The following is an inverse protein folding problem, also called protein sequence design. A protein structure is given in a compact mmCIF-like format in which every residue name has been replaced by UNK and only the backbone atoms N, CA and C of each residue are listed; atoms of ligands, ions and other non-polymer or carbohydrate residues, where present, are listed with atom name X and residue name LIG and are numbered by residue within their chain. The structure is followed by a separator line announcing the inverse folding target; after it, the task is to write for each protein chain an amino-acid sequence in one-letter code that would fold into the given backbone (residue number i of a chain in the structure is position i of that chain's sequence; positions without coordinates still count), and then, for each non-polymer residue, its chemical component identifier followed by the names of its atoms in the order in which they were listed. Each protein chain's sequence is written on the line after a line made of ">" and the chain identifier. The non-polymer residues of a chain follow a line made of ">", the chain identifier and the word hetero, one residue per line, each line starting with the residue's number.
data_IF_393018849821
#
_entry.id   IF_393018849821
#
_cell.length_a   1.000
_cell.length_b   1.000
_cell.length_c   1.000
_cell.angle_alpha   90.00
_cell.angle_beta   90.00
_cell.angle_gamma   90.00
#
_symmetry.space_group_name_H-M   'P 1'
#
loop_
_entity.id
_entity.type
_entity.pdbx_description
1 polymer ?
#
# COMPACT_ATOMS: atom_id res chain seq x y z
N UNK A 1 -10.01 -5.64 25.14
CA UNK A 1 -10.12 -6.15 26.73
C UNK A 1 -9.74 -7.59 26.95
N UNK A 2 -7.98 -7.80 26.72
CA UNK A 2 -7.47 -8.71 26.50
C UNK A 2 -7.51 -9.49 28.24
N UNK A 3 -8.19 -10.55 28.06
CA UNK A 3 -8.07 -11.51 28.98
C UNK A 3 -6.75 -11.88 29.72
N UNK A 4 -7.11 -12.18 31.24
CA UNK A 4 -5.54 -11.92 32.03
C UNK A 4 -4.94 -13.58 31.81
N UNK A 5 -4.48 -13.85 31.14
CA UNK A 5 -3.43 -15.08 31.23
C UNK A 5 -3.16 -15.70 32.98
N UNK A 6 -4.34 -16.54 32.92
CA UNK A 6 -3.68 -16.60 34.72
C UNK A 6 -3.03 -17.55 34.13
N UNK A 7 -2.01 -17.39 35.36
CA UNK A 7 -0.62 -18.29 35.21
C UNK A 7 -1.05 -19.61 35.75
N UNK A 8 -0.62 -20.95 34.89
CA UNK A 8 -0.57 -21.75 35.19
C UNK A 8 0.26 -22.76 36.34
N UNK A 9 -0.77 -22.93 37.29
CA UNK A 9 0.49 -23.06 38.62
C UNK A 9 0.18 -24.71 38.81
N UNK A 10 0.87 -25.25 38.69
CA UNK A 10 1.69 -26.47 39.02
C UNK A 10 1.33 -27.30 39.95
N UNK A 11 0.79 -28.89 40.55
CA UNK A 11 1.03 -29.04 41.86
C UNK A 11 1.87 -29.59 42.23
N UNK A 12 1.75 -29.51 43.52
CA UNK A 12 3.61 -29.35 44.48
C UNK A 12 4.17 -30.53 44.55
N UNK A 13 3.35 -31.99 44.04
CA UNK A 13 3.85 -33.08 43.83
C UNK A 13 4.67 -33.32 42.65
N UNK A 14 3.62 -32.21 41.53
CA UNK A 14 4.59 -32.43 40.23
C UNK A 14 5.83 -31.33 40.12
N UNK A 15 5.57 -30.24 40.97
CA UNK A 15 7.13 -29.24 41.06
C UNK A 15 7.98 -29.93 41.68
N UNK A 16 7.74 -31.01 42.73
CA UNK A 16 9.17 -31.59 43.52
C UNK A 16 9.44 -32.36 42.67
N UNK A 17 8.84 -33.46 41.62
CA UNK A 17 9.57 -33.99 40.87
C UNK A 17 10.23 -33.28 39.44
N UNK A 18 9.64 -32.43 39.02
CA UNK A 18 10.65 -31.05 38.06
C UNK A 18 11.33 -30.77 38.65
N UNK A 19 11.73 -30.11 39.94
CA UNK A 19 12.62 -30.23 40.65
C UNK A 19 14.26 -31.22 40.37
N UNK A 20 13.88 -32.47 40.94
CA UNK A 20 14.83 -33.50 41.21
C UNK A 20 14.66 -33.76 39.53
N UNK A 21 14.16 -33.55 38.25
CA UNK A 21 14.75 -33.86 37.01
C UNK A 21 15.28 -32.56 37.05
N UNK A 22 15.40 -31.79 36.99
CA UNK A 22 16.06 -29.88 36.93
C UNK A 22 17.18 -30.58 37.27
N UNK A 23 17.42 -30.85 38.45
CA UNK A 23 19.01 -31.22 39.49
C UNK A 23 19.98 -32.33 38.69
N UNK A 24 18.68 -33.03 38.04
CA UNK A 24 19.73 -33.81 37.18
C UNK A 24 20.25 -33.81 36.02
N UNK A 25 19.46 -32.52 35.65
CA UNK A 25 19.90 -31.77 34.45
C UNK A 25 21.41 -31.03 34.83
N UNK A 26 20.95 -31.06 35.97
CA UNK A 26 22.74 -29.79 36.19
C UNK A 26 21.89 -28.56 36.81
N UNK A 27 20.87 -28.16 37.07
CA UNK A 27 20.42 -26.99 37.49
C UNK A 27 20.58 -26.88 39.00
N UNK A 28 20.96 -25.88 39.27
CA UNK A 28 21.23 -25.57 40.61
C UNK A 28 19.95 -25.19 41.27
N UNK A 29 19.66 -25.67 43.12
CA UNK A 29 18.48 -25.19 43.48
C UNK A 29 19.27 -23.44 44.50
N UNK A 30 18.37 -22.83 44.28
CA UNK A 30 18.75 -21.35 45.35
C UNK A 30 18.00 -21.05 46.39
N UNK A 31 18.95 -20.87 47.31
CA UNK A 31 17.87 -20.32 48.48
C UNK A 31 16.61 -19.03 48.37
N UNK A 32 16.57 -18.84 47.25
CA UNK A 32 15.86 -17.13 46.92
C UNK A 32 14.20 -18.20 46.26
N UNK A 33 13.13 -17.91 47.08
CA UNK A 33 11.71 -18.75 46.44
C UNK A 33 11.24 -17.19 45.37
N UNK A 34 10.33 -18.25 44.36
CA UNK A 34 9.41 -17.53 43.56
C UNK A 34 8.73 -16.24 43.87
N UNK A 35 8.75 -15.14 43.67
CA UNK A 35 7.90 -13.75 44.42
C UNK A 35 6.70 -14.01 43.78
N UNK A 36 6.45 -14.91 42.99
CA UNK A 36 5.03 -15.21 42.35
C UNK A 36 4.14 -15.58 43.83
N UNK A 37 2.88 -14.74 43.98
CA UNK A 37 2.01 -14.65 45.08
C UNK A 37 1.41 -16.05 45.32
N UNK A 38 1.76 -16.91 46.57
CA UNK A 38 1.08 -18.19 47.07
C UNK A 38 1.88 -19.21 46.36
N UNK A 39 3.30 -19.15 46.15
CA UNK A 39 3.82 -20.52 44.89
C UNK A 39 4.90 -20.81 45.83
N UNK A 40 5.85 -19.63 46.35
CA UNK A 40 7.19 -19.99 47.40
C UNK A 40 7.52 -21.14 47.09
N UNK A 41 7.94 -21.63 45.67
CA UNK A 41 8.89 -22.60 45.38
C UNK A 41 10.14 -22.37 45.07
N UNK A 42 11.63 -22.97 45.67
CA UNK A 42 12.32 -22.63 44.92
C UNK A 42 12.99 -21.92 43.82
N UNK A 43 13.83 -21.30 43.61
CA UNK A 43 14.24 -20.86 41.91
C UNK A 43 15.57 -21.97 41.75
N UNK A 44 15.02 -21.78 40.38
CA UNK A 44 16.33 -22.87 39.86
C UNK A 44 17.26 -22.03 38.96
N UNK A 45 18.64 -22.27 38.95
CA UNK A 45 19.48 -21.66 38.07
C UNK A 45 20.05 -22.39 37.07
N UNK A 46 20.30 -22.39 35.81
CA UNK A 46 20.61 -23.28 34.33
C UNK A 46 22.14 -22.76 34.56
N UNK A 47 23.03 -23.58 33.76
CA UNK A 47 24.42 -23.21 33.51
C UNK A 47 24.06 -22.10 33.07
N UNK A 48 23.95 -21.46 32.43
CA UNK A 48 23.37 -19.51 31.84
C UNK A 48 23.11 -18.90 32.91
N UNK A 49 22.97 -18.82 34.12
CA UNK A 49 22.75 -17.96 35.33
C UNK A 49 21.00 -17.96 34.99
N UNK A 50 20.52 -18.30 34.44
CA UNK A 50 19.04 -17.96 34.35
C UNK A 50 18.17 -18.21 34.95
N UNK A 51 17.39 -17.72 36.17
CA UNK A 51 16.46 -18.38 37.24
C UNK A 51 15.09 -18.97 36.73
N UNK A 52 14.64 -19.94 37.31
CA UNK A 52 13.33 -20.66 36.62
C UNK A 52 12.52 -20.80 38.04
N UNK A 53 11.33 -20.92 37.53
CA UNK A 53 10.41 -21.51 38.87
C UNK A 53 9.50 -22.92 38.42
N UNK A 54 9.82 -23.71 38.61
CA UNK A 54 9.36 -25.16 37.82
C UNK A 54 7.81 -24.94 38.10
N UNK A 55 7.34 -24.72 39.01
CA UNK A 55 5.87 -24.48 39.43
C UNK A 55 5.00 -23.71 38.67
N UNK A 56 5.43 -22.25 38.56
CA UNK A 56 5.07 -21.41 37.56
C UNK A 56 5.10 -21.44 36.00
N UNK A 57 5.95 -22.33 36.04
CA UNK A 57 6.82 -22.56 34.60
C UNK A 57 7.34 -21.18 34.08
N UNK A 58 7.90 -20.12 34.74
CA UNK A 58 8.39 -18.90 34.88
C UNK A 58 10.19 -19.18 34.79
N UNK A 59 10.18 -18.19 33.92
CA UNK A 59 11.70 -17.53 34.25
C UNK A 59 11.60 -16.58 35.18
N UNK A 60 12.45 -16.34 36.11
CA UNK A 60 12.55 -14.76 36.83
C UNK A 60 13.22 -14.23 36.67
N UNK A 61 13.28 -13.07 36.42
CA UNK A 61 14.55 -12.04 36.27
C UNK A 61 14.60 -10.62 37.46
N UNK A 62 15.72 -10.39 37.71
CA UNK A 62 16.10 -9.36 38.08
C UNK A 62 15.77 -7.94 37.62
N UNK A 63 15.06 -7.28 38.51
CA UNK A 63 14.90 -5.82 37.85
C UNK A 63 15.86 -5.03 37.48
N UNK A 64 16.85 -4.99 37.01
CA UNK A 64 18.34 -4.81 36.35
C UNK A 64 18.39 -5.53 35.22
N UNK A 65 18.45 -7.11 35.17
CA UNK A 65 18.19 -8.02 34.34
C UNK A 65 16.81 -7.28 33.14
N UNK A 66 15.62 -7.26 33.78
CA UNK A 66 14.38 -6.15 32.95
C UNK A 66 15.19 -5.58 32.10
N UNK A 67 15.45 -4.28 32.83
CA UNK A 67 15.81 -3.31 32.58
C UNK A 67 16.77 -3.46 31.24
N UNK A 68 17.59 -4.13 31.53
CA UNK A 68 18.59 -4.47 29.70
C UNK A 68 17.73 -4.73 29.21
N UNK A 69 17.05 -6.15 29.59
CA UNK A 69 16.29 -7.09 28.11
C UNK A 69 15.39 -5.65 27.52
N UNK A 70 14.84 -5.14 28.07
CA UNK A 70 13.73 -3.88 27.68
C UNK A 70 15.04 -3.13 26.97
N UNK A 71 15.76 -2.27 27.59
CA UNK A 71 16.77 -1.35 26.90
C UNK A 71 17.06 -2.14 24.97
N UNK A 72 17.66 -3.42 25.46
CA UNK A 72 18.22 -4.02 24.22
C UNK A 72 17.36 -4.45 23.48
N UNK A 73 15.69 -4.69 23.84
CA UNK A 73 14.42 -5.16 22.80
C UNK A 73 14.34 -3.55 21.86
N UNK A 74 14.25 -2.20 22.99
CA UNK A 74 14.20 -1.37 22.40
C UNK A 74 15.24 -0.62 21.31
N UNK A 75 16.62 -0.98 21.67
CA UNK A 75 17.67 -1.22 20.38
C UNK A 75 17.33 -1.98 19.43
N UNK A 76 17.04 -2.93 19.58
CA UNK A 76 16.41 -3.79 18.40
C UNK A 76 15.68 -3.25 17.35
N UNK A 77 14.66 -2.97 17.94
CA UNK A 77 13.37 -2.50 17.39
C UNK A 77 13.84 -1.09 16.57
N UNK A 78 14.59 -0.03 17.21
CA UNK A 78 14.70 0.86 16.83
C UNK A 78 15.89 1.01 15.74
N UNK A 79 16.64 0.21 15.35
CA UNK A 79 17.50 -0.57 14.39
C UNK A 79 16.79 -1.29 12.92
N UNK A 80 15.65 -1.89 13.63
CA UNK A 80 14.98 -2.47 12.57
C UNK A 80 13.96 -1.23 11.89
N UNK A 81 13.36 -0.73 12.21
CA UNK A 81 12.68 0.50 12.29
C UNK A 81 13.29 1.59 11.44
N UNK A 82 14.82 1.52 11.52
CA UNK A 82 15.84 2.16 10.62
C UNK A 82 15.96 1.62 8.86
N UNK A 83 16.39 0.28 9.92
CA UNK A 83 16.10 -0.37 8.26
C UNK A 83 15.42 -0.53 7.41
N UNK A 84 14.45 -0.58 8.12
CA UNK A 84 12.68 -0.64 7.03
C UNK A 84 12.40 1.18 6.32
N UNK A 85 13.20 2.14 7.33
CA UNK A 85 13.27 2.94 6.36
C UNK A 85 14.22 3.62 5.62
N UNK A 86 15.02 2.65 5.47
CA UNK A 86 15.87 3.05 4.32
C UNK A 86 15.95 2.35 3.85
N UNK A 87 15.11 0.85 3.64
CA UNK A 87 14.88 0.45 2.43
C UNK A 87 13.62 0.91 1.60
N UNK A 88 12.27 1.67 2.15
CA UNK A 88 11.51 2.36 1.43
C UNK A 88 12.31 3.44 0.81
N UNK A 89 13.32 4.13 1.26
CA UNK A 89 13.85 5.30 1.09
C UNK A 89 14.31 5.28 -0.32
N UNK A 90 15.46 4.38 -0.34
CA UNK A 90 15.93 3.01 -1.60
C UNK A 90 15.03 3.05 -2.66
N UNK A 91 13.40 2.19 -2.26
CA UNK A 91 12.49 2.03 -3.38
C UNK A 91 12.03 2.91 -3.89
N UNK A 92 11.50 4.27 -3.19
CA UNK A 92 11.33 5.40 -3.84
C UNK A 92 12.42 6.28 -4.81
N UNK A 93 13.88 6.00 -4.07
CA UNK A 93 14.69 6.87 -4.98
C UNK A 93 14.40 6.04 -6.69
N UNK A 94 14.51 4.28 -6.90
CA UNK A 94 14.33 4.11 -7.84
C UNK A 94 13.23 4.41 -8.75
N UNK A 95 11.84 4.08 -7.52
CA UNK A 95 10.56 4.52 -8.63
C UNK A 95 10.79 5.69 -9.32
N UNK A 96 11.44 6.86 -8.08
CA UNK A 96 11.77 8.20 -9.13
C UNK A 96 12.56 8.36 -10.53
N UNK A 97 13.57 7.23 -10.33
CA UNK A 97 14.23 7.30 -11.36
C UNK A 97 13.68 6.52 -12.53
N UNK A 98 13.00 5.37 -12.16
CA UNK A 98 11.98 4.98 -13.46
C UNK A 98 11.18 5.86 -13.85
N UNK A 99 10.56 6.67 -13.44
CA UNK A 99 9.98 7.68 -13.63
C UNK A 99 10.25 8.36 -14.48
N UNK A 100 11.47 9.29 -14.08
CA UNK A 100 12.26 9.82 -14.95
C UNK A 100 12.65 9.47 -16.01
N UNK A 101 13.28 7.99 -16.24
CA UNK A 101 13.51 7.38 -17.25
C UNK A 101 12.11 7.53 -18.25
N UNK A 102 11.08 6.91 -17.83
CA UNK A 102 9.94 6.87 -18.76
C UNK A 102 9.88 8.15 -18.90
N UNK A 103 9.64 9.37 -18.29
CA UNK A 103 9.03 10.57 -19.19
C UNK A 103 10.20 11.22 -20.03
N UNK A 104 11.77 10.89 -19.68
CA UNK A 104 12.64 10.79 -21.11
C UNK A 104 12.83 10.18 -22.58
N UNK A 105 12.39 8.69 -22.44
CA UNK A 105 11.89 8.50 -23.74
C UNK A 105 10.24 8.86 -24.45
N UNK A 106 9.33 8.96 -23.40
CA UNK A 106 8.39 9.80 -23.96
C UNK A 106 8.78 10.93 -24.69
N UNK A 107 9.68 12.00 -24.24
CA UNK A 107 9.73 13.42 -25.07
C UNK A 107 10.63 12.79 -26.20
N UNK A 108 11.93 12.09 -25.91
CA UNK A 108 12.46 11.25 -26.96
C UNK A 108 11.25 10.55 -28.57
N UNK A 109 10.68 9.92 -27.89
CA UNK A 109 9.88 9.58 -28.79
C UNK A 109 8.65 10.59 -29.65
N UNK A 110 8.28 11.37 -28.70
CA UNK A 110 7.54 12.46 -29.88
C UNK A 110 8.19 13.26 -30.37
N UNK A 111 9.22 13.56 -30.24
CA UNK A 111 10.66 14.74 -31.28
C UNK A 111 10.81 13.16 -32.31
N UNK A 112 10.80 12.21 -32.08
CA UNK A 112 11.04 11.37 -33.29
C UNK A 112 9.87 11.41 -34.19
N UNK A 113 8.21 11.26 -34.23
CA UNK A 113 6.98 11.43 -34.85
C UNK A 113 6.98 13.13 -34.68
N UNK A 114 7.15 14.00 -34.45
CA UNK A 114 7.13 15.01 -34.83
C UNK A 114 8.40 15.04 -36.41
N UNK A 115 9.24 14.84 -35.99
CA UNK A 115 10.18 14.38 -37.48
C UNK A 115 9.99 13.70 -38.42
N UNK A 116 8.86 12.74 -38.09
CA UNK A 116 9.10 11.71 -38.93
C UNK A 116 7.56 12.80 -39.66
N UNK A 117 6.73 13.17 -39.53
CA UNK A 117 5.60 13.57 -39.77
C UNK A 117 6.10 15.06 -40.55
N UNK A 118 7.26 15.95 -40.37
CA UNK A 118 8.02 16.49 -41.03
C UNK A 118 8.26 16.19 -42.96
N UNK A 119 9.10 15.16 -42.10
CA UNK A 119 9.71 14.32 -43.32
C UNK A 119 8.64 14.00 -44.19
N UNK A 120 7.54 13.21 -44.22
CA UNK A 120 6.19 12.73 -44.77
C UNK A 120 5.50 13.93 -45.40
N UNK A 121 5.29 15.30 -45.04
CA UNK A 121 5.02 16.10 -45.48
C UNK A 121 5.81 16.78 -46.63
N UNK A 122 7.19 16.52 -46.65
CA UNK A 122 7.85 16.89 -47.45
C UNK A 122 7.91 15.85 -48.72
N UNK A 123 7.60 14.72 -48.67
CA UNK A 123 7.85 13.38 -49.77
C UNK A 123 6.17 13.58 -50.34
N UNK A 124 5.34 14.33 -49.80
CA UNK A 124 3.87 14.10 -50.84
C UNK A 124 3.72 15.54 -51.37
N UNK A 125 4.89 16.44 -51.33
CA UNK A 125 4.63 17.63 -52.18
C UNK A 125 5.33 17.64 -53.47
N UNK A 126 5.85 16.59 -53.98
CA UNK A 126 5.82 16.30 -55.46
C UNK A 126 4.88 16.87 -56.50
N UNK A 127 5.22 17.32 -57.43
CA UNK A 127 3.99 17.71 -58.54
C UNK A 127 2.96 16.64 -58.70
N UNK A 128 1.68 16.40 -58.29
CA UNK A 128 1.14 15.88 -59.50
C UNK A 128 0.28 16.97 -59.90
N UNK A 129 0.57 17.18 -61.12
CA UNK A 129 -0.68 18.15 -61.99
C UNK A 129 -2.15 16.91 -61.93
N UNK A 130 -3.08 17.74 -62.34
CA UNK A 130 -4.48 17.23 -62.71
C UNK A 130 -5.81 17.36 -62.39
N UNK A 131 -7.10 18.53 -62.62
CA UNK A 131 -7.97 17.66 -62.55
C UNK A 131 -9.11 19.33 -61.40
N UNK A 132 -9.26 19.38 -62.46
CA UNK A 132 -10.45 20.31 -61.87
C UNK A 132 -11.44 20.16 -61.73
N UNK A 133 -12.64 20.04 -60.43
CA UNK A 133 -13.94 19.75 -60.78
C UNK A 133 -14.16 20.67 -59.34
N UNK A 134 -15.60 21.53 -60.17
CA UNK A 134 -16.66 22.46 -59.42
C UNK A 134 -17.37 21.69 -58.72
N UNK A 135 -17.61 21.61 -57.43
CA UNK A 135 -18.97 21.67 -57.32
C UNK A 135 -19.81 22.38 -55.95
N UNK A 136 -20.06 23.50 -56.34
CA UNK A 136 -21.44 23.56 -55.70
C UNK A 136 -22.01 23.48 -54.62
N UNK A 137 -22.03 24.55 -53.78
CA UNK A 137 -22.60 24.73 -52.48
C UNK A 137 -24.29 24.46 -52.51
N UNK A 138 -24.67 23.90 -51.91
CA UNK A 138 -26.36 24.34 -51.58
C UNK A 138 -26.65 24.14 -49.96
N UNK A 139 -27.04 25.37 -49.67
CA UNK A 139 -27.90 25.71 -48.63
C UNK A 139 -29.62 25.23 -48.72
N UNK A 140 -29.53 24.16 -47.25
CA UNK A 140 -30.87 24.37 -47.13
C UNK A 140 -31.31 24.34 -45.82
N UNK A 141 -31.33 25.27 -45.16
CA UNK A 141 -32.43 25.66 -44.42
C UNK A 141 -33.64 24.37 -43.77
N UNK A 142 -33.80 23.43 -43.04
CA UNK A 142 -34.90 23.00 -42.69
C UNK A 142 -34.86 22.76 -41.29
N UNK A 143 -35.99 23.03 -40.43
CA UNK A 143 -35.92 22.74 -38.72
C UNK A 143 -37.09 22.26 -38.97
N UNK A 144 -36.80 20.93 -38.33
CA UNK A 144 -37.81 19.20 -38.02
C UNK A 144 -37.64 18.69 -36.62
N UNK A 145 -38.91 18.79 -35.45
CA UNK A 145 -38.46 18.15 -34.36
C UNK A 145 -38.24 16.82 -34.39
N UNK A 146 -37.32 16.42 -35.12
CA UNK A 146 -37.18 14.82 -35.18
C UNK A 146 -35.25 14.90 -34.80
N UNK A 147 -34.84 15.60 -34.53
CA UNK A 147 -33.43 16.17 -34.28
C UNK A 147 -33.66 16.18 -32.46
N UNK A 148 -34.00 16.73 -31.92
CA UNK A 148 -34.00 17.00 -30.35
C UNK A 148 -34.49 15.51 -29.85
N UNK A 149 -35.76 14.83 -30.45
CA UNK A 149 -35.51 13.43 -29.81
C UNK A 149 -34.45 12.26 -29.70
N UNK A 150 -33.67 12.57 -31.02
CA UNK A 150 -32.23 12.12 -31.77
C UNK A 150 -31.37 12.33 -30.54
N UNK A 151 -30.91 13.93 -30.24
CA UNK A 151 -30.08 14.45 -29.32
C UNK A 151 -29.93 13.96 -27.92
N UNK A 152 -31.48 13.74 -27.68
CA UNK A 152 -32.06 13.62 -26.32
C UNK A 152 -31.78 11.97 -26.00
N UNK A 153 -32.11 11.23 -26.81
CA UNK A 153 -31.36 9.70 -26.74
C UNK A 153 -30.13 9.53 -26.53
N UNK A 154 -29.38 9.74 -27.57
CA UNK A 154 -28.12 10.13 -27.61
C UNK A 154 -27.44 10.80 -26.38
N UNK A 155 -28.05 11.68 -25.54
CA UNK A 155 -27.74 12.18 -24.54
C UNK A 155 -28.19 11.32 -22.84
N UNK A 156 -29.24 10.76 -22.95
CA UNK A 156 -29.56 9.39 -22.52
C UNK A 156 -28.35 8.26 -22.37
N UNK A 157 -28.46 7.85 -23.55
CA UNK A 157 -27.15 6.89 -23.73
C UNK A 157 -26.24 7.45 -23.26
N UNK A 158 -25.74 8.52 -23.30
CA UNK A 158 -24.01 8.64 -22.99
C UNK A 158 -24.32 8.76 -21.74
N UNK A 159 -25.30 9.78 -21.24
CA UNK A 159 -25.27 9.31 -19.35
C UNK A 159 -25.52 8.19 -18.74
N UNK A 160 -26.28 7.48 -19.32
CA UNK A 160 -26.30 5.47 -18.66
C UNK A 160 -24.80 5.02 -18.75
N UNK A 161 -23.88 5.03 -20.28
CA UNK A 161 -23.01 4.44 -20.28
C UNK A 161 -21.54 5.44 -19.35
N UNK A 162 -21.72 6.50 -18.96
CA UNK A 162 -21.12 7.31 -18.14
C UNK A 162 -20.92 6.74 -16.85
N UNK A 163 -22.79 6.35 -16.40
CA UNK A 163 -22.92 5.73 -15.01
C UNK A 163 -22.45 4.65 -14.84
N UNK A 164 -22.90 3.80 -15.76
CA UNK A 164 -22.12 2.22 -15.64
C UNK A 164 -20.19 2.11 -16.02
N UNK A 165 -19.89 3.12 -16.42
CA UNK A 165 -18.39 2.68 -16.55
C UNK A 165 -17.91 3.68 -14.91
N UNK A 166 -18.51 4.78 -14.63
CA UNK A 166 -18.32 4.79 -13.20
C UNK A 166 -18.54 4.01 -12.14
N UNK A 167 -19.78 3.30 -12.08
CA UNK A 167 -19.65 2.07 -11.11
C UNK A 167 -18.60 0.91 -11.29
N UNK A 168 -18.15 1.10 -12.60
CA UNK A 168 -17.37 -0.29 -13.06
C UNK A 168 -15.76 0.13 -12.70
N UNK A 169 -15.83 1.39 -12.45
CA UNK A 169 -14.11 1.95 -11.86
C UNK A 169 -14.35 1.90 -10.60
N UNK A 170 -15.67 2.32 -9.42
CA UNK A 170 -15.21 2.56 -8.18
C UNK A 170 -15.65 0.90 -7.88
N UNK A 171 -15.91 -0.10 -8.63
CA UNK A 171 -16.00 -1.64 -7.79
C UNK A 171 -14.84 -1.87 -7.90
N UNK A 172 -14.32 -1.47 -9.22
CA UNK A 172 -12.50 -1.85 -9.39
C UNK A 172 -11.39 -1.32 -8.20
N UNK A 173 -12.02 -0.47 -7.45
CA UNK A 173 -10.91 0.18 -6.75
C UNK A 173 -11.11 -0.49 -5.03
N UNK A 174 -9.54 -1.36 -5.10
CA UNK A 174 -9.46 -1.76 -4.02
C UNK A 174 -8.90 -0.29 -2.65
N UNK A 175 -9.06 -0.53 -1.46
CA UNK A 175 -9.44 0.51 -0.53
C UNK A 175 -7.94 1.15 -0.41
N UNK A 176 -6.55 0.27 -0.85
CA UNK A 176 -5.00 0.75 -0.90
C UNK A 176 -4.84 1.74 -1.86
N UNK A 177 -5.56 2.05 -2.88
CA UNK A 177 -4.63 2.87 -4.00
C UNK A 177 -5.25 4.44 -3.58
N UNK A 178 -5.70 5.06 -2.69
CA UNK A 178 -6.64 6.39 -2.91
C UNK A 178 -6.08 7.85 -2.72
N UNK A 179 -4.34 7.69 -2.93
CA UNK A 179 -3.95 8.95 -3.22
C UNK A 179 -3.70 9.29 -4.77
N UNK A 180 -3.42 8.65 -5.67
CA UNK A 180 -3.18 8.68 -7.07
C UNK A 180 -4.50 9.25 -7.90
N UNK A 181 -5.19 8.22 -7.30
CA UNK A 181 -6.74 8.18 -7.87
C UNK A 181 -7.46 9.29 -7.44
N UNK A 182 -7.64 10.03 -6.50
CA UNK A 182 -8.14 11.40 -6.18
C UNK A 182 -7.53 12.40 -6.89
N UNK A 183 -6.52 12.25 -7.31
CA UNK A 183 -5.81 13.44 -8.37
C UNK A 183 -6.17 13.01 -9.30
N UNK A 184 -6.50 11.99 -10.27
CA UNK A 184 -7.15 11.48 -11.11
C UNK A 184 -8.61 12.21 -11.30
N UNK A 185 -9.27 11.62 -10.34
CA UNK A 185 -10.77 12.28 -10.19
C UNK A 185 -11.00 13.69 -10.18
N UNK A 186 -10.17 14.26 -9.25
CA UNK A 186 -10.20 15.50 -9.61
C UNK A 186 -9.95 16.16 -10.62
N UNK A 187 -8.70 15.97 -11.45
CA UNK A 187 -9.14 16.21 -12.95
C UNK A 187 -9.84 15.98 -13.50
N UNK A 188 -10.29 14.85 -13.86
CA UNK A 188 -11.58 14.31 -14.59
C UNK A 188 -12.65 15.30 -14.45
N UNK A 189 -12.59 15.55 -13.05
CA UNK A 189 -13.73 16.65 -13.04
C UNK A 189 -13.83 18.26 -13.26
N UNK A 190 -12.40 18.26 -12.94
CA UNK A 190 -12.19 20.35 -13.87
C UNK A 190 -12.75 19.79 -15.04
N UNK A 191 -12.19 18.83 -15.90
CA UNK A 191 -12.10 18.78 -17.33
C UNK A 191 -13.69 19.00 -17.41
N UNK A 192 -14.64 17.77 -17.00
CA UNK A 192 -16.18 17.91 -17.34
C UNK A 192 -16.72 19.53 -16.80
N UNK A 193 -16.40 20.06 -16.04
CA UNK A 193 -16.87 21.10 -15.26
C UNK A 193 -16.26 22.53 -16.67
N UNK A 194 -15.43 22.33 -17.01
CA UNK A 194 -14.97 23.21 -18.03
C UNK A 194 -15.48 22.99 -19.24
N UNK A 195 -15.53 21.84 -19.82
CA UNK A 195 -16.46 21.40 -20.96
C UNK A 195 -18.17 21.57 -20.47
N UNK A 196 -18.55 21.43 -19.39
CA UNK A 196 -19.75 22.22 -19.12
C UNK A 196 -19.96 23.39 -19.51
N UNK A 197 -19.29 24.30 -19.01
CA UNK A 197 -19.08 25.56 -18.86
C UNK A 197 -19.18 26.30 -20.77
N UNK A 198 -18.18 25.54 -21.42
CA UNK A 198 -18.30 26.05 -22.96
C UNK A 198 -19.66 25.49 -23.75
N UNK A 199 -20.61 24.57 -23.25
CA UNK A 199 -21.48 24.22 -23.80
C UNK A 199 -22.70 25.41 -23.36
N UNK A 200 -22.74 26.41 -22.40
CA UNK A 200 -23.39 27.49 -21.68
C UNK A 200 -23.27 28.47 -22.51
N UNK A 201 -21.62 28.28 -23.46
CA UNK A 201 -21.65 29.96 -24.02
C UNK A 201 -22.71 29.69 -25.84
#
# INVERSE_FOLDING_TARGET
>A
MDAPTTPVKRSRDEASKLLGEKMLQGWTMLGASCPVDNCYTPLMRNKQGKMFCVRCDQFVVTEEEAKKQAAQEAEELAEAEKEDAEAEARYEEERARHIEQQFRLQEQAKKAREMQELEQGKTQRAPAANGAAKRKIDSAVGTSPESDAEVNAIRRQTLAALYQKMNVLTESLSPNDHSERLISVAKAVREIAEAAHLLKQ
#
